data_IF_475946662055
#
_entry.id   IF_475946662055
#
_cell.length_a   1.000
_cell.length_b   1.000
_cell.length_c   1.000
_cell.angle_alpha   90.00
_cell.angle_beta   90.00
_cell.angle_gamma   90.00
#
_symmetry.space_group_name_H-M   'P 1'
#
loop_
_entity.id
_entity.type
_entity.pdbx_description
1 polymer ?
#
# COMPACT_ATOMS: atom_id res chain seq x y z
N UNK A 1 31.92 56.96 22.27
CA UNK A 1 31.10 55.38 22.33
C UNK A 1 30.67 55.34 21.48
N UNK A 2 31.03 54.25 20.68
CA UNK A 2 30.02 53.64 19.19
C UNK A 2 29.80 52.00 19.67
N UNK A 3 28.95 51.82 20.32
CA UNK A 3 28.69 50.26 20.50
C UNK A 3 28.67 49.74 19.26
N UNK A 4 29.23 48.62 18.74
CA UNK A 4 28.66 48.02 17.64
C UNK A 4 28.22 46.33 18.21
N UNK A 5 26.59 45.85 17.71
CA UNK A 5 25.86 45.04 18.25
C UNK A 5 26.03 44.02 16.87
N UNK A 6 26.18 42.79 17.32
CA UNK A 6 26.42 42.00 15.93
C UNK A 6 24.88 40.89 16.61
N UNK A 7 24.17 40.41 15.71
CA UNK A 7 22.76 39.87 15.95
C UNK A 7 23.80 38.37 15.84
N UNK A 8 23.19 37.68 16.65
CA UNK A 8 23.17 35.93 16.30
C UNK A 8 22.83 35.45 15.56
N UNK A 9 22.80 34.13 14.69
CA UNK A 9 22.19 33.68 13.48
C UNK A 9 21.28 33.27 14.57
N UNK A 10 20.29 32.82 13.40
CA UNK A 10 18.80 32.51 14.00
C UNK A 10 18.86 30.71 14.21
N UNK A 11 18.93 30.58 15.53
CA UNK A 11 18.80 29.16 15.95
C UNK A 11 17.62 28.23 14.77
N UNK A 12 18.33 27.33 14.41
CA UNK A 12 17.11 26.32 13.50
C UNK A 12 16.89 25.32 14.46
N UNK A 13 15.74 24.22 14.37
CA UNK A 13 15.65 23.00 15.51
C UNK A 13 15.12 22.11 14.25
N UNK A 14 15.84 21.17 13.65
CA UNK A 14 15.58 19.93 12.71
C UNK A 14 15.20 18.83 13.98
N UNK A 15 13.92 18.11 13.73
CA UNK A 15 13.64 16.76 14.23
C UNK A 15 13.19 15.81 13.34
N UNK A 16 13.65 15.18 12.95
CA UNK A 16 13.02 13.61 11.50
C UNK A 16 12.97 12.26 12.29
N UNK A 17 12.19 11.49 11.97
CA UNK A 17 12.51 10.08 12.57
C UNK A 17 13.04 9.18 11.68
N UNK A 18 14.02 8.98 11.48
CA UNK A 18 14.61 7.52 9.96
C UNK A 18 14.18 6.02 10.46
N UNK A 19 13.29 5.43 9.35
CA UNK A 19 13.20 4.08 9.91
C UNK A 19 13.54 3.39 8.63
N UNK A 20 13.80 2.31 8.52
CA UNK A 20 13.71 1.82 7.39
C UNK A 20 12.75 1.55 6.37
N UNK A 21 11.54 1.72 6.55
CA UNK A 21 10.63 2.19 5.54
C UNK A 21 11.27 3.47 4.52
N UNK A 22 11.46 4.17 5.65
CA UNK A 22 11.45 5.63 4.80
C UNK A 22 12.40 6.02 3.86
N UNK A 23 13.55 5.10 4.34
CA UNK A 23 15.01 4.59 3.42
C UNK A 23 14.90 3.37 2.46
N UNK A 24 13.71 2.57 2.61
CA UNK A 24 13.86 1.96 1.56
C UNK A 24 12.65 2.31 0.59
N UNK A 25 11.50 3.36 0.52
CA UNK A 25 11.21 3.97 0.18
C UNK A 25 11.41 5.17 -0.85
N UNK A 26 12.28 6.13 -0.31
CA UNK A 26 13.25 6.92 -0.81
C UNK A 26 14.28 6.38 -1.81
N UNK A 27 14.87 4.90 -1.34
CA UNK A 27 15.88 4.28 -2.22
C UNK A 27 15.01 3.83 -4.13
N UNK A 28 13.80 3.38 -3.38
CA UNK A 28 12.84 2.68 -4.30
C UNK A 28 12.33 4.29 -5.57
N UNK A 29 12.13 5.11 -4.80
CA UNK A 29 11.68 6.53 -5.66
C UNK A 29 12.81 6.94 -6.90
N UNK A 30 14.01 6.97 -5.76
CA UNK A 30 15.07 7.29 -6.73
C UNK A 30 15.46 5.92 -7.58
N UNK A 31 15.67 4.89 -7.37
CA UNK A 31 15.78 4.05 -8.56
C UNK A 31 14.59 4.19 -9.74
N UNK A 32 13.68 4.34 -9.28
CA UNK A 32 12.17 4.25 -10.53
C UNK A 32 13.17 5.47 -11.38
N UNK A 33 13.29 6.95 -10.73
CA UNK A 33 13.66 7.84 -11.18
C UNK A 33 14.58 7.56 -11.83
N UNK A 34 15.43 6.98 -11.74
CA UNK A 34 16.74 6.30 -12.83
C UNK A 34 16.51 5.79 -14.08
N UNK A 35 16.07 4.16 -13.37
CA UNK A 35 15.79 3.91 -15.06
C UNK A 35 14.80 4.89 -15.89
N UNK A 36 13.93 5.87 -15.46
CA UNK A 36 12.83 6.34 -15.91
C UNK A 36 13.73 7.28 -16.87
N UNK A 37 14.87 8.43 -16.24
CA UNK A 37 15.95 8.76 -16.94
C UNK A 37 16.51 8.51 -17.85
N UNK A 38 17.06 7.31 -17.95
CA UNK A 38 17.82 6.60 -18.76
C UNK A 38 17.24 6.56 -19.83
N UNK A 39 15.73 5.42 -19.80
CA UNK A 39 14.90 5.36 -21.35
C UNK A 39 14.46 6.97 -21.78
N UNK A 40 14.31 7.83 -20.99
CA UNK A 40 14.19 8.67 -22.06
C UNK A 40 15.74 9.36 -22.87
N UNK A 41 16.58 9.50 -21.88
CA UNK A 41 18.33 9.46 -22.32
C UNK A 41 18.41 8.45 -24.09
N UNK A 42 17.73 7.04 -23.76
CA UNK A 42 17.87 6.31 -24.72
C UNK A 42 16.77 6.74 -25.87
N UNK A 43 16.20 7.05 -25.70
CA UNK A 43 15.18 7.63 -26.55
C UNK A 43 15.16 8.45 -27.35
N UNK A 44 15.56 10.04 -26.78
CA UNK A 44 16.61 11.15 -27.32
C UNK A 44 17.74 10.37 -27.98
N UNK A 45 18.47 9.68 -27.91
CA UNK A 45 19.48 9.34 -28.88
C UNK A 45 19.06 8.31 -30.40
N UNK A 46 17.86 7.94 -30.06
CA UNK A 46 17.46 7.18 -30.71
C UNK A 46 16.80 8.14 -31.80
N UNK A 47 16.20 9.36 -31.43
CA UNK A 47 15.84 10.35 -32.49
C UNK A 47 16.79 11.26 -32.60
N UNK A 48 17.87 11.16 -32.24
CA UNK A 48 18.97 11.89 -33.15
C UNK A 48 19.63 11.38 -33.56
N UNK A 49 19.63 9.78 -33.95
CA UNK A 49 20.43 9.24 -35.03
C UNK A 49 18.90 8.82 -36.23
N UNK A 50 18.12 9.34 -36.19
CA UNK A 50 17.19 9.20 -37.54
C UNK A 50 17.36 9.60 -38.60
N UNK A 51 17.71 9.75 -39.72
CA UNK A 51 17.92 9.81 -40.69
C UNK A 51 16.87 11.70 -41.28
N UNK A 52 17.68 12.66 -40.85
CA UNK A 52 17.50 14.38 -41.38
C UNK A 52 16.64 14.38 -42.46
N UNK A 53 15.31 14.15 -42.47
CA UNK A 53 14.24 14.88 -43.48
C UNK A 53 14.17 16.31 -43.37
N UNK A 54 14.90 17.43 -43.61
CA UNK A 54 14.87 18.73 -43.26
C UNK A 54 13.88 19.33 -44.25
N UNK A 55 12.95 20.53 -43.67
CA UNK A 55 12.27 21.28 -43.85
C UNK A 55 11.08 22.38 -42.82
N UNK A 56 11.30 23.01 -41.95
CA UNK A 56 11.18 23.77 -41.64
C UNK A 56 11.84 25.23 -40.45
N UNK A 57 11.88 26.18 -40.64
CA UNK A 57 13.01 27.31 -39.72
C UNK A 57 12.81 27.16 -38.43
N UNK A 58 13.58 27.28 -37.64
CA UNK A 58 13.64 27.60 -36.17
C UNK A 58 13.08 29.14 -35.69
N UNK A 59 12.34 29.83 -36.42
CA UNK A 59 11.60 30.50 -35.85
C UNK A 59 10.77 31.34 -35.43
N UNK A 60 9.73 29.84 -34.95
CA UNK A 60 8.87 30.00 -34.35
C UNK A 60 8.64 29.42 -33.18
N UNK A 61 9.92 29.49 -32.37
CA UNK A 61 9.57 28.75 -30.85
C UNK A 61 9.96 30.48 -29.71
N UNK A 62 8.30 30.62 -29.92
CA UNK A 62 8.19 32.00 -28.77
C UNK A 62 8.03 31.09 -27.64
N UNK A 63 9.26 31.39 -26.65
CA UNK A 63 9.25 31.47 -25.04
C UNK A 63 8.47 31.62 -24.27
N UNK A 64 7.67 30.61 -23.72
CA UNK A 64 6.10 30.50 -22.56
C UNK A 64 7.13 30.84 -21.56
N UNK A 65 7.68 31.86 -20.85
CA UNK A 65 8.42 31.48 -19.34
C UNK A 65 6.75 31.23 -18.65
N UNK A 66 8.04 30.70 -17.12
CA UNK A 66 7.26 30.29 -16.09
C UNK A 66 5.94 29.54 -15.63
N UNK A 67 6.25 28.72 -15.44
CA UNK A 67 5.37 28.02 -14.86
C UNK A 67 5.78 27.50 -13.41
N UNK A 68 4.99 28.68 -12.25
CA UNK A 68 5.08 28.50 -11.00
C UNK A 68 5.20 26.93 -10.72
N UNK A 69 6.42 26.07 -9.64
CA UNK A 69 6.36 25.18 -9.29
C UNK A 69 5.12 25.00 -8.15
N UNK A 70 3.96 23.36 -8.67
CA UNK A 70 3.18 23.50 -7.84
C UNK A 70 3.53 22.83 -6.21
N UNK A 71 2.68 23.53 -5.54
CA UNK A 71 3.01 23.84 -3.77
C UNK A 71 2.67 22.41 -3.67
N UNK A 72 3.00 22.51 -1.90
CA UNK A 72 3.27 20.49 -1.75
C UNK A 72 1.40 20.17 -1.72
N UNK A 73 1.15 18.82 -2.17
CA UNK A 73 -0.27 18.44 -2.50
C UNK A 73 -0.72 17.98 -0.83
N UNK A 74 -1.86 19.23 -0.53
CA UNK A 74 -2.38 19.06 0.99
C UNK A 74 -2.96 17.35 0.41
N UNK A 75 -2.79 16.42 1.72
CA UNK A 75 -3.48 15.14 1.91
C UNK A 75 -4.82 14.87 0.69
N UNK A 76 -4.75 14.84 -0.12
CA UNK A 76 -5.99 14.33 -1.29
C UNK A 76 -5.44 12.77 -1.43
N UNK A 77 -4.87 11.99 -0.94
CA UNK A 77 -4.93 10.65 -1.76
C UNK A 77 -5.97 9.66 -0.84
N UNK A 78 -6.70 10.53 0.45
CA UNK A 78 -7.28 9.30 0.54
C UNK A 78 -8.95 9.22 0.47
N UNK A 79 -9.62 9.84 -0.29
CA UNK A 79 -10.91 9.92 -0.92
C UNK A 79 -11.19 9.30 -2.34
N UNK A 80 -10.04 8.95 -3.16
CA UNK A 80 -10.65 8.23 -4.14
C UNK A 80 -9.57 7.01 -3.83
N UNK A 81 -8.89 6.64 -3.18
CA UNK A 81 -8.69 4.92 -3.23
C UNK A 81 -9.48 4.36 -1.78
N UNK A 82 -10.37 5.33 -1.57
CA UNK A 82 -11.59 4.61 -0.46
C UNK A 82 -12.31 3.83 -1.13
N UNK A 83 -12.71 4.68 -1.99
CA UNK A 83 -13.64 4.09 -3.05
C UNK A 83 -13.62 2.79 -4.05
N UNK A 84 -12.11 2.46 -3.66
CA UNK A 84 -11.93 1.47 -4.42
C UNK A 84 -12.85 -0.26 -4.07
N UNK A 85 -13.76 -0.25 -4.23
CA UNK A 85 -15.15 -0.95 -3.24
C UNK A 85 -14.80 -3.01 -3.83
N UNK A 86 -13.45 -2.92 -4.29
CA UNK A 86 -12.36 -4.02 -4.58
C UNK A 86 -11.84 -4.36 -3.66
N UNK A 87 -10.81 -3.83 -2.95
CA UNK A 87 -10.13 -3.90 -1.70
C UNK A 87 -10.94 -4.05 -0.33
N UNK A 88 -11.72 -3.32 0.18
CA UNK A 88 -11.97 -3.34 1.16
C UNK A 88 -12.93 -4.72 1.77
N UNK A 89 -13.51 -5.52 0.71
CA UNK A 89 -14.27 -6.30 0.65
C UNK A 89 -13.57 -7.67 0.94
N UNK A 90 -12.46 -7.06 0.17
CA UNK A 90 -11.47 -8.90 0.79
C UNK A 90 -11.15 -8.77 2.25
N UNK A 91 -10.57 -7.44 2.51
CA UNK A 91 -10.67 -6.87 3.83
C UNK A 91 -11.37 -7.66 5.33
N UNK A 92 -12.39 -7.05 4.54
CA UNK A 92 -14.07 -7.64 5.34
C UNK A 92 -14.12 -8.80 5.17
N UNK A 93 -14.00 -10.00 4.75
CA UNK A 93 -13.90 -11.19 4.33
C UNK A 93 -13.13 -11.68 5.13
N UNK A 94 -11.76 -11.27 5.25
CA UNK A 94 -10.40 -11.32 6.39
C UNK A 94 -11.16 -11.28 7.41
N UNK A 95 -11.86 -10.11 8.17
CA UNK A 95 -11.85 -9.80 9.04
C UNK A 95 -13.57 -10.42 9.66
N UNK A 96 -14.08 -11.07 9.23
CA UNK A 96 -15.37 -11.73 9.44
C UNK A 96 -14.77 -13.30 9.64
N UNK A 97 -13.91 -13.91 9.02
CA UNK A 97 -13.12 -14.87 9.08
C UNK A 97 -12.49 -14.95 10.97
N UNK A 98 -11.83 -14.04 10.69
CA UNK A 98 -11.16 -13.69 11.81
C UNK A 98 -12.19 -13.63 13.73
N UNK A 99 -13.19 -13.32 13.09
CA UNK A 99 -14.01 -12.16 14.41
C UNK A 99 -14.96 -14.40 13.93
N UNK A 100 -15.48 -15.10 13.17
CA UNK A 100 -16.08 -16.49 13.12
C UNK A 100 -14.91 -17.31 13.90
N UNK A 101 -14.03 -17.50 13.26
CA UNK A 101 -12.95 -18.07 14.28
C UNK A 101 -12.81 -17.68 15.91
N UNK A 102 -13.21 -16.60 16.67
CA UNK A 102 -12.64 -16.20 18.21
C UNK A 102 -14.17 -17.13 18.67
N UNK A 103 -15.10 -16.69 17.57
CA UNK A 103 -16.36 -17.12 17.99
C UNK A 103 -16.72 -18.45 18.34
N UNK A 104 -15.79 -19.61 17.48
CA UNK A 104 -15.86 -20.89 17.69
C UNK A 104 -14.50 -21.49 17.43
N UNK A 105 -13.48 -20.94 18.56
CA UNK A 105 -12.74 -21.53 19.21
C UNK A 105 -12.43 -22.49 19.68
N UNK A 106 -13.77 -22.81 20.63
CA UNK A 106 -13.98 -24.12 21.27
C UNK A 106 -14.04 -25.20 20.45
N UNK A 107 -15.16 -24.95 19.25
CA UNK A 107 -15.04 -26.26 18.31
C UNK A 107 -13.94 -26.10 17.72
N UNK A 108 -13.21 -25.34 17.22
CA UNK A 108 -11.83 -25.53 16.36
C UNK A 108 -10.70 -26.07 17.22
N UNK A 109 -10.68 -25.91 18.72
CA UNK A 109 -9.91 -27.01 19.65
C UNK A 109 -9.93 -28.04 19.54
N UNK A 110 -11.40 -28.73 19.59
CA UNK A 110 -12.18 -30.03 19.65
C UNK A 110 -12.04 -30.86 18.50
N UNK A 111 -11.70 -30.14 17.66
CA UNK A 111 -11.72 -30.46 15.92
C UNK A 111 -10.18 -31.02 16.02
N UNK A 112 -9.24 -30.17 16.78
CA UNK A 112 -8.05 -30.06 16.38
C UNK A 112 -7.24 -30.70 17.45
N UNK A 113 -7.26 -31.01 18.68
CA UNK A 113 -6.78 -31.71 19.62
C UNK A 113 -7.67 -32.37 20.76
N UNK A 114 -8.90 -32.70 20.91
CA UNK A 114 -9.51 -33.49 21.41
C UNK A 114 -9.58 -34.88 21.14
N UNK A 115 -9.37 -35.45 22.20
CA UNK A 115 -9.13 -37.04 22.14
C UNK A 115 -10.51 -37.34 23.31
N UNK A 116 -10.81 -38.65 22.52
CA UNK A 116 -11.85 -39.04 24.00
C UNK A 116 -10.91 -40.01 24.99
N UNK A 117 -10.98 -39.41 26.12
CA UNK A 117 -10.74 -40.12 26.82
C UNK A 117 -11.23 -41.63 27.54
N UNK A 118 -12.65 -42.09 26.75
CA UNK A 118 -13.29 -42.83 27.36
C UNK A 118 -13.09 -44.02 25.91
N UNK A 119 -12.34 -43.56 25.21
CA UNK A 119 -11.60 -44.73 24.20
C UNK A 119 -10.69 -46.02 24.65
N UNK A 120 -10.15 -45.73 25.97
CA UNK A 120 -9.25 -46.44 26.69
C UNK A 120 -10.06 -46.96 27.55
N UNK A 121 -10.91 -47.07 27.38
CA UNK A 121 -12.06 -48.07 28.36
C UNK A 121 -12.98 -48.71 27.54
N UNK A 122 -13.55 -47.73 26.76
CA UNK A 122 -14.84 -48.61 25.94
C UNK A 122 -14.37 -49.41 24.87
N UNK A 123 -15.02 -49.71 24.14
CA UNK A 123 -14.84 -50.88 23.23
C UNK A 123 -15.92 -50.12 21.64
N UNK A 124 -17.22 -49.36 22.43
CA UNK A 124 -17.69 -48.60 21.55
C UNK A 124 -17.83 -46.95 21.75
N UNK A 125 -17.61 -46.76 20.40
CA UNK A 125 -17.54 -44.91 20.49
C UNK A 125 -18.71 -44.10 20.34
N UNK A 126 -17.87 -42.97 20.60
CA UNK A 126 -19.18 -41.79 20.90
C UNK A 126 -18.40 -40.79 19.61
N UNK A 127 -19.39 -40.21 18.74
CA UNK A 127 -19.38 -38.77 17.72
C UNK A 127 -19.88 -37.42 18.56
N UNK A 128 -18.72 -37.04 18.65
CA UNK A 128 -18.34 -35.67 19.23
C UNK A 128 -19.35 -34.63 18.29
N UNK A 129 -20.36 -33.84 17.70
CA UNK A 129 -20.80 -33.25 16.81
C UNK A 129 -20.02 -31.52 17.06
N UNK A 130 -19.96 -31.21 15.57
CA UNK A 130 -18.81 -29.94 15.71
C UNK A 130 -19.41 -28.69 15.13
N UNK A 131 -19.40 -28.93 13.88
CA UNK A 131 -20.39 -27.19 13.38
C UNK A 131 -21.67 -27.72 12.99
N UNK A 132 -22.00 -26.93 12.93
CA UNK A 132 -23.87 -26.91 12.25
C UNK A 132 -23.99 -25.76 11.40
N UNK A 133 -24.04 -25.99 10.03
CA UNK A 133 -23.94 -25.08 8.97
C UNK A 133 -25.84 -25.17 9.05
N UNK A 134 -26.12 -23.82 9.02
CA UNK A 134 -27.74 -23.20 8.36
C UNK A 134 -27.46 -22.32 7.50
N UNK A 135 -28.41 -22.64 6.59
CA UNK A 135 -28.32 -21.15 5.32
C UNK A 135 -30.18 -20.82 5.68
N UNK A 136 -30.55 -19.81 5.72
CA UNK A 136 -32.33 -19.73 5.90
C UNK A 136 -33.08 -19.97 4.83
N UNK A 137 -32.44 -20.29 3.54
CA UNK A 137 -33.36 -20.26 2.34
C UNK A 137 -33.21 -21.83 1.80
N UNK A 138 -32.25 -22.43 2.48
CA UNK A 138 -31.87 -23.92 2.42
C UNK A 138 -33.15 -24.64 3.79
N UNK A 139 -33.55 -24.03 4.44
CA UNK A 139 -34.42 -24.69 4.87
C UNK A 139 -35.94 -24.98 4.88
N UNK A 140 -36.08 -24.22 3.50
CA UNK A 140 -37.49 -24.57 2.94
C UNK A 140 -37.40 -25.73 1.69
N UNK A 141 -36.33 -25.85 1.42
CA UNK A 141 -35.99 -27.01 0.75
C UNK A 141 -36.08 -28.46 1.40
N UNK A 142 -35.83 -28.66 2.29
CA UNK A 142 -36.01 -30.19 3.33
C UNK A 142 -37.58 -30.55 3.29
#
# INVERSE_FOLDING_TARGET
DTGSQTSPPTPYHFGDSVSLASIYDAYKDDWESKQETEEKNKEEEKKKNAPEMDLLPKALRVRFADQPKALPQEISFHKAEFNNAANWKHSVTIIERMLSQNAYDEITQDYAYWEDASDDIRFEGALLPLWKISYGPSRNLL
#
